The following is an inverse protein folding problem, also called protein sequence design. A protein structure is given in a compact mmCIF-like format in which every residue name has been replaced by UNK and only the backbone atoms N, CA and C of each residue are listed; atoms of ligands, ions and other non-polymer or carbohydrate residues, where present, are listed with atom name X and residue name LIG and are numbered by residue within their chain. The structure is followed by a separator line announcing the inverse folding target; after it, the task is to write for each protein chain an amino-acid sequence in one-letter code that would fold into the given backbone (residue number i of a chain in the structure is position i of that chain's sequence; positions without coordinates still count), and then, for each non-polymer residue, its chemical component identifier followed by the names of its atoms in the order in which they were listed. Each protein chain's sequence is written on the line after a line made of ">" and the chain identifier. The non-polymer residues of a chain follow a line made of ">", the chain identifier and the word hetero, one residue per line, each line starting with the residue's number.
data_IF_758205111118
#
_entry.id   IF_758205111118
#
_cell.length_a   1.000
_cell.length_b   1.000
_cell.length_c   1.000
_cell.angle_alpha   90.00
_cell.angle_beta   90.00
_cell.angle_gamma   90.00
#
_symmetry.space_group_name_H-M   'P 1'
#
loop_
_entity.id
_entity.type
_entity.pdbx_description
1 polymer ?
#
# COMPACT_ATOMS: atom_id res chain seq x y z
N UNK A 1 12.71 11.51 25.95
CA UNK A 1 13.72 12.80 25.46
C UNK A 1 13.04 13.29 24.57
N UNK A 2 12.60 14.52 24.33
CA UNK A 2 12.68 15.14 22.99
C UNK A 2 13.33 14.81 22.09
N UNK A 3 12.68 14.59 20.77
CA UNK A 3 13.43 14.81 19.67
C UNK A 3 14.59 16.02 19.25
N UNK A 4 13.70 16.81 19.40
CA UNK A 4 14.51 18.50 19.83
C UNK A 4 15.33 18.90 20.02
N UNK A 5 15.51 18.09 21.10
CA UNK A 5 16.48 18.22 22.46
C UNK A 5 17.78 17.85 22.14
N UNK A 6 17.14 16.33 21.25
CA UNK A 6 18.85 15.73 20.93
C UNK A 6 19.37 16.40 19.80
N UNK A 7 18.45 16.88 18.68
CA UNK A 7 18.74 17.90 17.27
C UNK A 7 19.80 19.09 18.10
N UNK A 8 18.92 20.18 19.22
CA UNK A 8 20.06 20.83 19.67
C UNK A 8 21.08 20.52 20.15
N UNK A 9 21.41 19.76 20.60
CA UNK A 9 22.35 19.07 21.26
C UNK A 9 23.46 18.91 20.24
N UNK A 10 23.11 18.32 19.28
CA UNK A 10 24.05 17.11 18.00
C UNK A 10 22.92 17.26 16.58
N UNK A 11 23.35 17.97 15.49
CA UNK A 11 23.01 17.55 14.02
C UNK A 11 22.03 16.59 14.11
N UNK A 12 21.46 16.19 12.78
CA UNK A 12 20.23 15.30 12.67
C UNK A 12 21.29 14.17 12.66
N UNK A 13 22.15 14.22 11.38
CA UNK A 13 23.04 13.09 11.38
C UNK A 13 23.71 12.58 12.25
N UNK A 14 24.07 13.10 13.69
CA UNK A 14 24.82 12.83 14.87
C UNK A 14 23.55 11.59 15.60
N UNK A 15 22.28 12.47 15.30
CA UNK A 15 21.50 11.69 16.46
C UNK A 15 20.95 10.37 15.81
N UNK A 16 21.12 10.30 14.35
CA UNK A 16 20.79 9.07 14.00
C UNK A 16 21.72 8.02 14.22
N UNK A 17 23.19 8.46 14.40
CA UNK A 17 23.61 7.86 14.28
C UNK A 17 24.58 6.97 16.39
N UNK A 18 24.05 8.56 16.76
CA UNK A 18 24.32 8.07 18.15
C UNK A 18 23.11 7.43 19.23
N UNK A 19 21.62 8.09 18.27
CA UNK A 19 20.53 7.02 19.72
C UNK A 19 20.63 5.81 19.34
N UNK A 20 20.45 5.15 20.62
CA UNK A 20 20.73 3.18 20.43
C UNK A 20 19.12 2.62 19.52
N UNK A 21 20.05 1.79 18.76
CA UNK A 21 18.81 1.12 17.88
C UNK A 21 17.83 0.46 18.52
N UNK A 22 17.64 0.15 20.05
CA UNK A 22 16.44 -0.27 21.37
C UNK A 22 15.66 0.26 21.27
N UNK A 23 15.79 1.79 21.23
CA UNK A 23 14.77 2.83 21.25
C UNK A 23 13.46 2.74 20.61
N UNK A 24 12.43 3.44 21.16
CA UNK A 24 11.13 3.47 20.67
C UNK A 24 10.96 5.35 20.53
N UNK A 25 10.15 5.18 19.45
CA UNK A 25 9.66 6.58 19.01
C UNK A 25 8.00 6.79 19.44
N UNK A 26 7.69 7.80 19.57
CA UNK A 26 6.70 8.13 20.19
C UNK A 26 6.09 10.05 20.10
N UNK A 27 4.94 9.65 19.80
CA UNK A 27 4.37 11.38 19.70
C UNK A 27 3.55 11.66 21.13
N UNK A 28 3.67 13.13 21.35
CA UNK A 28 3.38 13.16 22.55
C UNK A 28 1.44 13.36 22.55
N UNK A 29 0.75 12.96 23.07
CA UNK A 29 -0.26 12.42 23.21
C UNK A 29 -1.06 11.28 21.63
N UNK A 30 0.10 10.38 21.48
CA UNK A 30 -0.43 9.37 20.84
C UNK A 30 -0.29 8.24 21.72
N UNK A 31 -0.86 6.81 21.32
CA UNK A 31 -0.68 5.92 22.44
C UNK A 31 0.17 5.24 21.64
N UNK A 32 0.73 4.95 20.41
CA UNK A 32 1.66 4.17 19.52
C UNK A 32 2.65 4.41 20.21
N UNK A 33 3.75 3.68 20.07
CA UNK A 33 5.17 3.39 20.02
C UNK A 33 5.62 2.51 19.29
N UNK A 34 6.65 3.53 18.39
CA UNK A 34 7.51 2.06 17.39
C UNK A 34 8.94 2.25 17.61
N UNK A 35 9.46 0.87 17.43
CA UNK A 35 10.82 0.58 17.02
C UNK A 35 11.56 2.29 16.22
N UNK A 36 12.36 2.65 16.37
CA UNK A 36 13.31 3.07 15.48
C UNK A 36 13.30 3.23 14.14
N UNK A 37 13.18 1.62 14.23
CA UNK A 37 14.24 0.67 13.13
C UNK A 37 13.39 -0.12 12.84
N UNK A 38 12.60 -0.60 11.71
CA UNK A 38 12.27 -1.80 11.48
C UNK A 38 13.07 -2.21 9.88
N UNK A 39 12.69 -3.48 9.39
CA UNK A 39 13.47 -4.18 8.20
C UNK A 39 12.30 -4.08 7.12
N UNK A 40 12.39 -3.76 6.29
CA UNK A 40 10.98 -4.03 5.11
C UNK A 40 11.34 -4.98 4.49
N UNK A 41 10.66 -6.12 5.18
CA UNK A 41 10.69 -7.67 4.47
C UNK A 41 9.25 -7.98 3.50
N UNK A 42 9.32 -9.29 3.47
CA UNK A 42 8.32 -9.56 2.46
C UNK A 42 6.93 -9.33 3.01
N UNK A 43 6.95 -9.43 4.35
CA UNK A 43 5.34 -9.22 4.78
C UNK A 43 5.12 -7.65 5.08
N UNK A 44 5.66 -6.89 5.31
CA UNK A 44 5.50 -5.82 5.07
C UNK A 44 5.25 -5.25 3.73
N UNK A 45 6.18 -5.29 2.68
CA UNK A 45 6.07 -5.57 1.35
C UNK A 45 4.53 -5.88 0.59
N UNK A 46 4.28 -6.90 1.31
CA UNK A 46 2.60 -7.38 1.22
C UNK A 46 1.76 -6.19 2.13
N UNK A 47 1.74 -5.95 3.21
CA UNK A 47 1.16 -4.72 3.42
C UNK A 47 0.79 -3.55 3.20
N UNK A 48 2.00 -3.05 2.50
CA UNK A 48 2.60 -2.04 1.44
C UNK A 48 1.90 -1.91 0.31
N UNK A 49 1.79 -3.03 -0.35
CA UNK A 49 0.78 -3.22 -1.54
C UNK A 49 -0.23 -3.39 -1.38
N UNK A 50 -0.98 -3.55 -0.56
CA UNK A 50 -2.80 -3.38 0.00
C UNK A 50 -2.98 -2.40 0.25
N UNK A 51 -1.90 -1.40 1.13
CA UNK A 51 -2.14 -0.19 1.18
C UNK A 51 -1.98 0.64 -0.46
N UNK A 52 -1.66 0.54 -1.07
CA UNK A 52 -1.56 1.56 -2.18
C UNK A 52 -2.31 0.95 -3.50
N UNK A 53 -3.03 -0.60 -3.11
CA UNK A 53 -4.09 -1.04 -3.39
C UNK A 53 -5.63 -0.01 -2.85
N UNK A 54 -5.72 -0.15 -1.57
CA UNK A 54 -6.57 0.01 -0.95
C UNK A 54 -6.95 0.68 0.38
N UNK A 55 -5.44 1.13 0.55
CA UNK A 55 -5.41 2.04 2.01
C UNK A 55 -5.64 3.30 1.73
N UNK A 56 -5.23 4.36 2.57
CA UNK A 56 -5.63 5.57 3.11
C UNK A 56 -5.05 6.02 4.65
N UNK A 57 -4.72 7.30 4.20
CA UNK A 57 -4.37 7.51 5.08
C UNK A 57 -5.50 9.00 5.53
N UNK A 58 -6.00 9.70 6.89
CA UNK A 58 -6.79 10.63 6.99
C UNK A 58 -6.47 11.21 8.31
N UNK A 59 -6.37 12.44 8.48
CA UNK A 59 -5.97 13.26 9.37
C UNK A 59 -6.42 14.89 9.35
N UNK A 60 -6.82 15.17 10.32
CA UNK A 60 -7.09 16.47 10.82
C UNK A 60 -6.64 17.16 12.37
N UNK A 61 -5.57 18.07 11.97
CA UNK A 61 -4.88 18.31 12.95
C UNK A 61 -5.66 18.76 14.73
N UNK A 62 -5.50 17.99 15.54
CA UNK A 62 -6.13 17.90 16.68
C UNK A 62 -7.38 17.38 16.92
N UNK A 63 -7.75 16.70 15.84
CA UNK A 63 -9.08 15.78 15.85
C UNK A 63 -8.44 14.17 16.25
N UNK A 64 -8.33 13.39 14.69
CA UNK A 64 -8.41 12.34 13.97
C UNK A 64 -7.41 11.88 13.40
N UNK A 65 -6.29 10.96 13.57
CA UNK A 65 -5.56 10.23 12.70
C UNK A 65 -5.32 9.22 12.54
N UNK A 66 -5.82 8.56 11.29
CA UNK A 66 -6.18 7.42 11.12
C UNK A 66 -5.32 6.88 9.71
N UNK A 67 -4.91 5.23 9.67
CA UNK A 67 -4.53 4.29 8.85
C UNK A 67 -5.40 3.30 8.41
N UNK A 68 -5.96 3.60 7.29
CA UNK A 68 -6.89 2.15 6.91
C UNK A 68 -6.54 1.78 6.10
N UNK A 69 -6.69 0.45 6.17
CA UNK A 69 -6.64 -0.96 4.71
C UNK A 69 -7.93 -1.35 4.77
N UNK A 70 -8.38 -1.59 3.22
CA UNK A 70 -9.81 -2.52 3.25
C UNK A 70 -9.27 -3.72 2.25
N UNK A 71 -10.00 -4.37 2.84
CA UNK A 71 -9.93 -5.69 2.22
C UNK A 71 -10.64 -7.01 2.79
N UNK A 72 -11.47 -7.24 1.81
CA UNK A 72 -12.63 -8.38 1.56
C UNK A 72 -12.57 -9.98 1.92
N UNK A 73 -10.64 -10.17 2.54
CA UNK A 73 -10.43 -12.10 2.17
C UNK A 73 -9.91 -11.66 3.31
N UNK A 74 -10.40 -12.61 4.44
CA UNK A 74 -9.79 -13.20 6.26
C UNK A 74 -7.95 -13.23 5.57
N UNK A 75 -7.52 -14.15 4.71
CA UNK A 75 -6.13 -13.97 4.71
C UNK A 75 -5.74 -12.66 5.01
N UNK A 76 -5.83 -11.91 3.87
CA UNK A 76 -4.59 -10.64 3.51
C UNK A 76 -4.62 -9.58 5.28
N UNK A 77 -5.92 -9.90 5.45
CA UNK A 77 -6.93 -8.67 7.02
C UNK A 77 -5.71 -9.43 7.96
N UNK A 78 -5.73 -11.12 8.41
CA UNK A 78 -5.08 -11.16 9.35
C UNK A 78 -3.59 -11.19 9.41
N UNK A 79 -2.92 -11.02 7.81
CA UNK A 79 -1.89 -10.61 7.75
C UNK A 79 -1.00 -9.13 7.85
N UNK A 80 -2.04 -8.22 7.56
CA UNK A 80 -2.36 -6.75 7.71
C UNK A 80 -2.07 -6.30 9.49
N UNK A 81 -3.03 -7.42 9.92
CA UNK A 81 -3.34 -6.88 11.49
C UNK A 81 -1.58 -7.77 12.37
N UNK A 82 -1.44 -8.60 11.97
CA UNK A 82 0.00 -9.22 12.27
C UNK A 82 1.29 -8.05 11.92
N UNK A 83 1.36 -7.79 10.97
CA UNK A 83 2.13 -6.67 10.95
C UNK A 83 1.85 -5.70 11.55
N UNK A 84 1.24 -4.71 11.84
CA UNK A 84 1.03 -3.70 12.74
C UNK A 84 1.18 -3.94 14.07
N UNK A 85 0.73 -5.12 14.78
CA UNK A 85 1.18 -6.26 16.28
C UNK A 85 3.03 -6.38 16.16
N UNK A 86 3.50 -7.01 14.95
CA UNK A 86 4.40 -7.83 14.75
C UNK A 86 5.61 -6.59 14.98
N UNK A 87 5.52 -5.87 13.67
CA UNK A 87 6.23 -5.01 12.86
C UNK A 87 6.81 -3.64 13.96
N UNK A 88 5.14 -3.13 14.05
CA UNK A 88 5.16 -1.59 14.63
C UNK A 88 4.83 -1.71 16.12
N UNK A 89 4.58 -2.73 16.54
CA UNK A 89 4.13 -2.67 17.99
C UNK A 89 2.64 -1.74 18.00
N UNK A 90 1.88 -1.73 17.17
CA UNK A 90 0.52 -0.99 17.10
C UNK A 90 -0.85 -2.02 17.08
N UNK A 91 -1.56 -1.77 17.74
CA UNK A 91 -2.81 -2.59 17.80
C UNK A 91 -3.77 -1.63 16.90
N UNK A 92 -3.99 -2.57 15.42
CA UNK A 92 -4.99 -2.06 14.57
C UNK A 92 -6.37 -2.96 14.97
N UNK A 93 -7.68 -2.35 14.76
CA UNK A 93 -8.54 -2.59 15.46
C UNK A 93 -9.51 -2.21 13.67
N UNK A 94 -10.69 -3.45 13.70
CA UNK A 94 -11.30 -3.54 12.89
C UNK A 94 -12.92 -3.09 13.14
N UNK A 95 -12.75 -1.80 12.30
CA UNK A 95 -14.40 -1.17 11.67
C UNK A 95 -15.24 -2.01 11.47
N UNK A 96 -15.19 -2.62 10.56
CA UNK A 96 -16.26 -3.55 10.32
C UNK A 96 -15.37 -4.90 9.67
N UNK A 97 -16.11 -5.53 8.69
CA UNK A 97 -15.74 -7.26 8.20
C UNK A 97 -15.03 -6.60 6.75
N UNK A 98 -14.52 -5.62 6.63
CA UNK A 98 -13.77 -5.12 5.20
C UNK A 98 -12.44 -3.80 5.82
N UNK A 99 -12.49 -3.42 6.76
CA UNK A 99 -11.76 -2.18 7.36
C UNK A 99 -10.93 -2.40 8.34
N UNK A 100 -9.43 -2.33 8.09
CA UNK A 100 -8.66 -2.45 8.77
C UNK A 100 -8.17 -1.08 9.52
N UNK A 101 -7.97 -0.63 10.78
CA UNK A 101 -7.60 1.08 10.90
C UNK A 101 -6.66 0.59 12.35
N UNK A 102 -5.96 1.51 12.47
CA UNK A 102 -5.16 2.34 13.45
C UNK A 102 -5.54 3.54 13.46
N UNK A 103 -5.92 4.26 14.83
CA UNK A 103 -6.01 5.10 15.19
C UNK A 103 -4.59 5.87 16.08
N UNK A 104 -3.14 6.57 14.89
CA UNK A 104 -2.14 7.02 15.63
C UNK A 104 -1.63 8.11 14.76
N UNK A 105 -1.35 9.41 15.32
CA UNK A 105 -0.48 10.27 14.82
C UNK A 105 0.43 9.68 13.99
N UNK A 106 1.41 9.05 15.07
CA UNK A 106 2.81 8.03 14.59
C UNK A 106 2.43 7.30 13.41
N UNK A 107 1.76 6.46 13.17
CA UNK A 107 1.40 5.54 11.86
C UNK A 107 0.91 6.37 10.70
N UNK A 108 0.02 7.40 10.95
CA UNK A 108 -0.90 8.36 9.72
C UNK A 108 0.73 8.70 9.27
N UNK A 109 1.89 9.35 9.87
CA UNK A 109 3.10 10.25 9.72
C UNK A 109 4.01 9.04 9.04
N UNK A 110 4.41 8.26 9.57
CA UNK A 110 4.96 6.82 9.03
C UNK A 110 4.55 6.40 8.09
N UNK A 111 3.49 6.49 7.47
CA UNK A 111 2.72 6.00 5.87
C UNK A 111 2.81 7.10 5.50
N UNK A 112 2.49 8.52 5.09
CA UNK A 112 2.31 9.30 4.78
C UNK A 112 3.58 10.32 4.40
N UNK A 113 4.62 10.00 5.74
CA UNK A 113 6.21 11.14 5.07
C UNK A 113 7.59 9.97 5.41
N UNK A 114 6.99 9.19 5.95
CA UNK A 114 8.18 8.59 6.71
C UNK A 114 8.45 7.48 5.27
N UNK A 115 7.27 6.49 4.67
CA UNK A 115 7.64 5.75 3.79
C UNK A 115 7.12 5.97 2.59
N UNK A 116 6.40 7.54 2.42
CA UNK A 116 6.05 8.61 1.50
C UNK A 116 4.81 7.55 0.25
N UNK A 117 4.01 6.70 1.22
CA UNK A 117 3.48 6.21 0.63
C UNK A 117 1.82 6.50 0.05
N UNK A 118 2.09 7.78 -0.20
CA UNK A 118 1.04 8.23 -0.14
C UNK A 118 -0.38 8.73 0.34
N UNK A 119 -1.31 9.20 0.49
CA UNK A 119 -2.35 9.81 1.76
C UNK A 119 -3.83 8.88 0.94
N UNK A 120 -4.13 9.18 -0.15
CA UNK A 120 -5.42 9.11 -1.01
C UNK A 120 -5.40 8.83 -2.90
N UNK A 121 -5.71 8.31 -3.37
CA UNK A 121 -5.56 7.10 -4.10
C UNK A 121 -4.95 8.41 -5.08
N UNK A 122 -5.18 9.30 -5.34
CA UNK A 122 -4.17 10.04 -6.60
C UNK A 122 -2.69 10.71 -6.03
N UNK A 123 -2.73 10.27 -4.76
CA UNK A 123 -1.41 10.77 -4.37
C UNK A 123 -0.34 9.59 -3.60
N UNK A 124 -0.99 7.95 -4.20
CA UNK A 124 -0.42 7.04 -3.87
C UNK A 124 0.64 6.44 -4.69
N UNK A 125 1.92 5.95 -4.37
CA UNK A 125 3.33 5.62 -5.03
C UNK A 125 3.72 4.30 -4.47
N UNK A 126 4.62 3.42 -4.98
CA UNK A 126 5.36 2.38 -4.32
C UNK A 126 6.57 3.20 -3.30
N UNK A 127 6.55 3.43 -2.37
CA UNK A 127 7.89 3.62 -1.48
C UNK A 127 9.12 3.41 -2.11
N UNK A 128 9.67 4.15 -1.50
CA UNK A 128 11.67 3.92 -2.41
C UNK A 128 12.34 2.88 -1.67
N UNK A 129 11.78 2.63 -0.25
CA UNK A 129 12.23 1.52 0.28
C UNK A 129 11.95 0.15 -0.52
N UNK A 130 10.81 -0.41 -1.25
CA UNK A 130 10.09 -1.18 -1.50
C UNK A 130 10.52 -0.88 -2.86
N UNK A 131 10.55 -0.10 -4.14
CA UNK A 131 11.18 0.05 -5.52
C UNK A 131 12.36 -0.48 -5.77
N UNK A 132 13.53 -0.06 -4.63
CA UNK A 132 14.50 -0.18 -4.25
C UNK A 132 15.16 -1.85 -3.50
N UNK A 133 13.89 -2.66 -3.30
CA UNK A 133 14.53 -3.30 -2.39
C UNK A 133 14.88 -4.50 -3.16
N UNK A 134 15.25 -5.65 -2.86
CA UNK A 134 15.39 -7.28 -3.50
C UNK A 134 14.09 -7.47 -4.41
N UNK A 135 14.23 -8.41 -5.04
CA UNK A 135 13.21 -8.81 -5.77
C UNK A 135 11.74 -9.36 -4.99
N UNK A 136 12.47 -10.03 -4.48
CA UNK A 136 11.47 -10.82 -3.25
C UNK A 136 10.21 -9.96 -2.48
N UNK A 137 10.83 -8.67 -1.97
CA UNK A 137 9.85 -7.72 -1.56
C UNK A 137 9.24 -7.24 -2.27
N UNK A 138 9.94 -6.44 -3.67
CA UNK A 138 9.18 -6.06 -4.53
C UNK A 138 8.04 -6.74 -5.00
N UNK A 139 8.24 -8.27 -5.47
CA UNK A 139 6.90 -9.24 -5.93
C UNK A 139 6.26 -9.22 -4.79
N UNK A 140 5.89 -9.22 -4.06
CA UNK A 140 4.67 -9.33 -2.69
C UNK A 140 3.98 -7.97 -2.30
N UNK A 141 4.86 -6.84 -2.68
CA UNK A 141 4.61 -5.80 -3.00
C UNK A 141 2.88 -6.05 -3.98
N UNK A 142 4.23 -6.19 -5.13
CA UNK A 142 3.02 -6.29 -6.83
C UNK A 142 2.33 -7.35 -6.41
N UNK A 143 2.21 -8.34 -5.65
CA UNK A 143 1.14 -9.58 -5.55
C UNK A 143 -0.03 -8.88 -4.65
N UNK A 144 0.22 -8.52 -3.84
CA UNK A 144 -0.76 -7.99 -2.99
C UNK A 144 -1.79 -6.74 -3.88
N UNK A 145 -0.68 -5.32 -4.19
CA UNK A 145 -1.29 -4.75 -5.35
C UNK A 145 -2.75 -5.13 -6.23
N UNK A 146 -1.93 -5.65 -7.18
CA UNK A 146 -2.40 -6.79 -8.14
C UNK A 146 -3.86 -7.38 -7.40
N UNK A 147 -3.59 -7.91 -6.06
CA UNK A 147 -4.86 -8.71 -5.43
C UNK A 147 -5.74 -7.91 -5.11
N UNK A 148 -5.62 -6.77 -4.40
CA UNK A 148 -6.65 -5.70 -4.27
C UNK A 148 -7.85 -5.35 -5.64
N UNK A 149 -6.62 -4.71 -6.07
CA UNK A 149 -7.10 -3.68 -7.56
C UNK A 149 -6.92 -4.39 -8.60
N UNK A 150 -6.44 -5.33 -8.86
CA UNK A 150 -6.39 -6.39 -10.05
C UNK A 150 -7.29 -7.13 -10.12
N UNK A 151 -7.76 -7.08 -12.06
CA UNK A 151 -9.05 -8.19 -12.03
C UNK A 151 -8.20 -9.22 -13.25
N UNK A 152 -8.53 -10.31 -13.50
CA UNK A 152 -8.06 -10.98 -14.56
C UNK A 152 -9.32 -11.47 -15.11
N UNK A 153 -8.99 -12.25 -16.75
CA UNK A 153 -9.91 -12.74 -17.53
C UNK A 153 -9.71 -14.00 -17.73
N UNK A 154 -10.82 -15.41 -17.57
CA UNK A 154 -10.34 -16.02 -18.13
C UNK A 154 -10.95 -16.70 -19.21
N UNK A 155 -11.59 -15.72 -20.22
CA UNK A 155 -11.71 -15.93 -21.57
C UNK A 155 -10.80 -15.01 -22.27
N UNK A 156 -9.79 -14.15 -22.31
CA UNK A 156 -8.50 -13.70 -22.21
C UNK A 156 -7.65 -13.53 -21.24
N UNK A 157 -6.10 -14.08 -21.95
CA UNK A 157 -5.28 -14.35 -21.21
C UNK A 157 -4.46 -13.11 -20.50
N UNK A 158 -5.07 -12.16 -19.52
CA UNK A 158 -5.06 -10.73 -19.49
C UNK A 158 -5.28 -10.46 -17.65
N UNK A 159 -4.01 -9.92 -17.56
CA UNK A 159 -4.10 -8.78 -16.14
C UNK A 159 -4.47 -7.51 -16.25
N UNK A 160 -5.34 -6.73 -15.74
CA UNK A 160 -5.30 -5.80 -15.03
C UNK A 160 -5.10 -4.97 -13.95
N UNK A 161 -4.84 -4.10 -14.09
CA UNK A 161 -5.00 -3.00 -12.36
C UNK A 161 -5.24 -1.46 -12.92
N UNK A 162 -5.95 -1.15 -12.06
CA UNK A 162 -6.30 0.57 -12.64
C UNK A 162 -5.36 1.09 -11.52
N UNK A 163 -5.63 2.20 -11.44
CA UNK A 163 -5.35 3.42 -10.77
C UNK A 163 -5.67 5.06 -11.29
N UNK A 164 -5.50 6.02 -9.76
CA UNK A 164 -5.99 7.40 -10.40
C UNK A 164 -4.84 8.23 -9.95
N UNK A 165 -3.35 7.93 -9.74
CA UNK A 165 -2.10 8.13 -9.34
C UNK A 165 -1.42 8.15 -10.80
N UNK A 166 -1.29 9.38 -11.05
CA UNK A 166 0.19 9.01 -11.95
C UNK A 166 1.22 8.56 -11.67
N UNK A 167 1.99 9.07 -10.39
CA UNK A 167 2.91 8.05 -10.10
C UNK A 167 2.77 6.91 -9.43
N UNK A 168 2.08 6.26 -9.19
CA UNK A 168 1.77 4.79 -8.90
C UNK A 168 1.44 4.14 -10.27
N UNK A 169 1.03 4.59 -11.12
CA UNK A 169 1.08 3.83 -12.55
C UNK A 169 2.39 3.83 -13.08
N UNK A 170 3.14 5.05 -13.09
CA UNK A 170 4.50 5.28 -13.59
C UNK A 170 5.39 4.12 -12.73
N UNK A 171 5.49 4.02 -11.29
CA UNK A 171 5.84 3.41 -10.67
C UNK A 171 5.64 1.34 -11.15
N UNK A 172 4.41 1.37 -10.88
CA UNK A 172 4.18 0.25 -11.26
C UNK A 172 4.62 -0.24 -12.62
N UNK A 173 4.81 0.33 -13.88
CA UNK A 173 5.96 -0.30 -15.05
C UNK A 173 6.70 -0.06 -14.78
N UNK A 174 7.48 0.37 -13.87
CA UNK A 174 8.67 0.45 -13.32
C UNK A 174 8.95 -1.13 -12.89
N UNK A 175 8.39 -0.81 -12.17
CA UNK A 175 8.33 -2.20 -10.93
C UNK A 175 7.85 -3.58 -11.87
N UNK A 176 7.19 -3.65 -12.56
CA UNK A 176 6.94 -5.20 -13.44
C UNK A 176 7.91 -5.31 -14.12
N UNK A 177 8.81 -3.93 -14.77
CA UNK A 177 9.48 -4.27 -15.67
C UNK A 177 10.95 -4.68 -15.28
N UNK A 178 11.31 -4.60 -13.96
CA UNK A 178 12.12 -5.33 -13.22
C UNK A 178 11.85 -7.30 -13.29
N UNK A 179 10.56 -7.26 -13.62
CA UNK A 179 10.37 -8.70 -13.80
C UNK A 179 10.28 -8.79 -15.12
N UNK A 180 10.51 -8.36 -16.12
CA UNK A 180 10.50 -8.93 -17.33
C UNK A 180 9.21 -8.52 -18.20
N UNK A 181 8.17 -7.73 -17.59
CA UNK A 181 7.05 -7.87 -17.94
C UNK A 181 6.50 -6.23 -18.47
N UNK A 182 6.06 -6.12 -19.55
CA UNK A 182 5.84 -5.40 -20.59
C UNK A 182 4.19 -4.95 -20.10
N UNK A 183 3.79 -3.90 -20.07
CA UNK A 183 2.82 -3.31 -19.88
C UNK A 183 2.06 -2.61 -21.14
N UNK A 184 0.76 -2.56 -21.50
CA UNK A 184 0.05 -1.04 -22.10
C UNK A 184 -0.36 -0.08 -20.71
N UNK A 185 -0.49 0.77 -20.74
CA UNK A 185 -0.94 1.38 -20.07
C UNK A 185 -1.99 2.93 -20.81
N UNK A 186 -3.07 2.85 -20.69
CA UNK A 186 -4.25 4.04 -21.33
C UNK A 186 -4.82 4.45 -20.26
N UNK A 187 -5.77 5.63 -20.39
CA UNK A 187 -6.81 6.27 -19.60
C UNK A 187 -8.17 5.46 -20.24
N UNK A 188 -8.75 5.25 -19.07
CA UNK A 188 -10.33 4.88 -19.61
C UNK A 188 -11.52 5.82 -18.55
N UNK A 189 -12.31 6.01 -18.86
CA UNK A 189 -13.24 7.13 -18.00
C UNK A 189 -14.58 5.95 -18.37
N UNK A 190 -15.20 5.84 -17.06
CA UNK A 190 -16.07 5.24 -16.44
C UNK A 190 -17.35 5.95 -15.79
N UNK A 191 -18.29 5.49 -15.82
CA UNK A 191 -19.66 5.96 -15.30
C UNK A 191 -20.33 5.55 -15.06
N UNK A 192 -20.15 4.42 -13.43
CA UNK A 192 -20.80 3.44 -12.71
C UNK A 192 -22.46 4.12 -12.96
N UNK A 193 -22.86 3.50 -13.27
CA UNK A 193 -24.66 3.13 -13.44
C UNK A 193 -25.34 2.44 -12.46
N UNK A 194 -24.63 1.60 -11.48
CA UNK A 194 -25.91 1.09 -10.45
C UNK A 194 -24.14 0.09 -9.82
N UNK A 195 -24.73 0.15 -7.88
CA UNK A 195 -23.81 -0.07 -6.76
C UNK A 195 -23.77 1.03 -5.96
N UNK A 196 -22.80 0.54 -5.20
CA UNK A 196 -22.52 1.82 -3.83
C UNK A 196 -22.21 3.24 -4.89
N UNK A 197 -21.04 2.59 -5.51
CA UNK A 197 -20.35 4.07 -5.89
C UNK A 197 -21.30 4.96 -6.93
N UNK A 198 -22.16 4.18 -7.53
CA UNK A 198 -23.50 5.10 -8.69
C UNK A 198 -24.83 5.74 -7.37
N UNK A 199 -24.52 4.82 -6.55
CA UNK A 199 -25.98 5.15 -5.17
C UNK A 199 -25.56 6.50 -4.51
N UNK A 200 -23.52 6.48 -3.89
CA UNK A 200 -22.75 7.26 -3.29
C UNK A 200 -23.07 8.66 -3.69
N UNK A 201 -23.44 8.93 -5.35
CA UNK A 201 -23.45 10.50 -5.90
C UNK A 201 -24.69 10.97 -6.33
N UNK A 202 -24.96 12.13 -6.12
CA UNK A 202 -26.52 12.84 -6.43
C UNK A 202 -25.82 12.77 -7.88
N UNK A 203 -26.31 11.98 -8.90
CA UNK A 203 -26.06 12.17 -11.05
C UNK A 203 -25.24 11.19 -11.32
N UNK A 204 -25.59 10.91 -12.40
CA UNK A 204 -24.31 10.36 -13.06
C UNK A 204 -22.61 10.76 -13.33
N UNK A 205 -22.36 10.37 -12.36
CA UNK A 205 -20.41 10.60 -12.37
C UNK A 205 -19.66 9.94 -13.34
N UNK A 206 -18.65 10.78 -14.29
CA UNK A 206 -17.98 9.74 -14.76
C UNK A 206 -16.52 10.05 -13.69
N UNK A 207 -15.12 8.98 -13.99
CA UNK A 207 -14.54 9.41 -13.60
C UNK A 207 -13.23 8.50 -14.26
N UNK A 208 -12.58 9.21 -14.39
CA UNK A 208 -10.90 8.58 -15.40
C UNK A 208 -9.85 8.23 -14.46
N UNK A 209 -9.09 6.98 -15.15
CA UNK A 209 -8.44 6.40 -14.77
C UNK A 209 -7.39 5.73 -15.48
N UNK A 210 -6.11 5.48 -14.99
CA UNK A 210 -5.04 4.86 -15.34
C UNK A 210 -5.33 3.18 -15.22
N UNK A 211 -4.81 2.27 -16.63
CA UNK A 211 -5.44 1.16 -16.89
C UNK A 211 -4.47 0.25 -17.32
N UNK A 212 -3.53 -0.22 -16.43
CA UNK A 212 -2.35 -1.23 -16.81
C UNK A 212 -2.93 -3.00 -16.96
N UNK A 213 -2.49 -2.69 -18.40
CA UNK A 213 -3.26 -4.01 -19.22
C UNK A 213 -1.83 -5.07 -19.11
N UNK A 214 -1.86 -5.98 -18.78
CA UNK A 214 -0.64 -6.89 -19.29
C UNK A 214 -1.18 -8.28 -20.18
N UNK A 215 -0.78 -8.62 -20.93
CA UNK A 215 -1.45 -9.58 -22.03
C UNK A 215 -0.74 -10.53 -22.35
N UNK A 216 -1.08 -11.70 -22.94
CA UNK A 216 -0.35 -12.60 -23.73
C UNK A 216 1.00 -13.17 -23.12
N UNK A 217 2.13 -13.36 -23.25
CA UNK A 217 3.18 -13.72 -22.90
C UNK A 217 4.05 -12.83 -21.56
N UNK A 218 3.23 -11.75 -21.64
CA UNK A 218 3.51 -10.95 -20.01
C UNK A 218 2.83 -11.12 -19.31
N UNK A 219 1.40 -11.92 -19.38
CA UNK A 219 0.51 -12.19 -18.59
C UNK A 219 1.13 -13.54 -17.89
N UNK A 220 1.23 -14.45 -18.91
CA UNK A 220 1.93 -15.70 -18.46
C UNK A 220 3.42 -15.47 -17.52
N UNK A 221 4.24 -14.50 -18.03
CA UNK A 221 5.36 -13.50 -17.05
C UNK A 221 4.91 -13.49 -15.66
N UNK A 222 3.96 -12.96 -15.79
CA UNK A 222 2.86 -12.17 -14.46
C UNK A 222 2.88 -13.36 -13.86
N UNK A 223 1.90 -13.93 -14.02
CA UNK A 223 1.79 -15.61 -13.04
C UNK A 223 2.68 -16.50 -12.77
N UNK A 224 3.74 -16.60 -13.58
CA UNK A 224 5.05 -17.22 -12.82
C UNK A 224 5.91 -16.71 -12.18
N UNK A 225 5.82 -14.94 -12.14
CA UNK A 225 7.10 -14.48 -11.26
C UNK A 225 6.86 -13.40 -10.41
N UNK A 226 5.06 -13.06 -10.44
CA UNK A 226 4.96 -12.21 -9.31
C UNK A 226 3.69 -13.41 -8.68
N UNK A 227 2.46 -13.27 -10.01
CA UNK A 227 1.13 -14.18 -9.56
C UNK A 227 0.29 -13.27 -8.75
N UNK A 228 -0.84 -13.96 -7.85
CA UNK A 228 -1.71 -12.85 -6.77
C UNK A 228 -1.15 -13.74 -5.45
N UNK A 229 -1.26 -12.83 -4.73
CA UNK A 229 -1.48 -13.05 -3.05
C UNK A 229 -2.79 -13.68 -2.81
N UNK A 230 -3.68 -13.61 -3.27
CA UNK A 230 -4.96 -13.87 -3.27
C UNK A 230 -4.82 -15.15 -4.39
N UNK A 231 -5.01 -16.58 -3.81
CA UNK A 231 -5.23 -17.71 -4.81
C UNK A 231 -6.74 -18.07 -5.45
N UNK A 232 -7.47 -17.45 -5.09
CA UNK A 232 -8.83 -17.24 -6.36
C UNK A 232 -8.44 -16.33 -7.43
N UNK A 233 -7.28 -15.15 -7.59
CA UNK A 233 -6.68 -14.68 -8.38
C UNK A 233 -6.15 -15.44 -9.40
N UNK A 234 -5.43 -16.28 -8.89
CA UNK A 234 -4.17 -17.18 -9.79
C UNK A 234 -5.18 -18.22 -10.29
N UNK A 235 -5.98 -19.14 -9.90
CA UNK A 235 -7.13 -19.94 -10.57
C UNK A 235 -7.70 -19.74 -11.99
N UNK A 236 -7.84 -18.16 -12.38
CA UNK A 236 -8.51 -17.44 -13.48
C UNK A 236 -7.54 -17.43 -14.38
N UNK A 237 -6.11 -16.79 -14.65
CA UNK A 237 -5.40 -16.79 -15.59
C UNK A 237 -4.36 -18.47 -16.02
N UNK A 238 -5.25 -19.75 -15.48
CA UNK A 238 -4.44 -20.74 -15.85
C UNK A 238 -5.40 -21.75 -16.76
#
# INVERSE_FOLDING_TARGET
>A
ISAGVLIELYDCDTVVERVPTDVTLGIRRDSASISRQFDVDETVGTMLGYYAAEGFTRQEAGSFYQTTICTPDDVPRDEIIDVFDDVFDVEAFEENEWKITVSSRLVTTLFSDVLDAGSRAETKLIPDCVLSAPDSILRTFLAAYFSGDGSTSSERVEVRAHTVSDDLQSDLIAALKRFGIATKVYREERTPKTGAVAEFYDGEQSFESWVLKITSQNAVRFADRVGFHLGRKDETLT
#
